data_IF_028844286443
#
_entry.id   IF_028844286443
#
_cell.length_a   1.000
_cell.length_b   1.000
_cell.length_c   1.000
_cell.angle_alpha   90.00
_cell.angle_beta   90.00
_cell.angle_gamma   90.00
#
_symmetry.space_group_name_H-M   'P 1'
#
loop_
_entity.id
_entity.type
_entity.pdbx_description
1 polymer ?
#
# COMPACT_ATOMS: atom_id res chain seq x y z
N UNK A 1 -29.35 12.27 -7.76
CA UNK A 1 -29.28 12.07 -6.85
C UNK A 1 -27.93 11.68 -6.25
N UNK A 2 -27.65 10.02 -7.16
CA UNK A 2 -26.80 9.14 -7.48
C UNK A 2 -25.23 9.88 -7.85
N UNK A 3 -25.45 10.28 -8.39
CA UNK A 3 -24.35 11.58 -9.39
C UNK A 3 -23.92 12.60 -8.27
N UNK A 4 -24.18 13.33 -7.57
CA UNK A 4 -24.22 14.34 -6.40
C UNK A 4 -23.19 13.59 -5.29
N UNK A 5 -23.38 12.66 -4.59
CA UNK A 5 -22.49 11.63 -3.68
C UNK A 5 -21.55 11.03 -4.68
N UNK A 6 -21.32 10.84 -5.62
CA UNK A 6 -20.24 10.06 -6.11
C UNK A 6 -18.79 11.28 -6.51
N UNK A 7 -19.60 12.13 -6.78
CA UNK A 7 -18.45 13.50 -7.42
C UNK A 7 -17.72 13.98 -5.47
N UNK A 8 -18.40 13.96 -4.79
CA UNK A 8 -18.07 14.32 -3.22
C UNK A 8 -17.08 13.03 -2.29
N UNK A 9 -17.52 12.07 -2.92
CA UNK A 9 -16.33 10.53 -2.61
C UNK A 9 -15.22 10.64 -3.29
N UNK A 10 -15.20 10.86 -4.51
CA UNK A 10 -14.36 10.44 -5.43
C UNK A 10 -12.97 10.98 -5.17
N UNK A 11 -13.16 12.61 -4.53
CA UNK A 11 -11.31 12.68 -3.79
C UNK A 11 -11.02 12.77 -2.82
N UNK A 12 -12.02 12.31 -1.80
CA UNK A 12 -11.60 11.86 -0.35
C UNK A 12 -11.33 10.09 -0.76
N UNK A 13 -11.67 9.53 -1.31
CA UNK A 13 -11.22 7.91 -1.04
C UNK A 13 -9.81 8.23 -2.20
N UNK A 14 -9.99 8.73 -2.95
CA UNK A 14 -8.10 9.19 -3.85
C UNK A 14 -7.45 9.75 -2.88
N UNK A 15 -7.43 10.57 -2.27
CA UNK A 15 -6.64 11.10 -1.17
C UNK A 15 -6.32 10.11 -0.10
N UNK A 16 -7.35 9.61 0.54
CA UNK A 16 -7.05 7.96 1.51
C UNK A 16 -6.13 7.37 1.16
N UNK A 17 -6.48 6.89 0.02
CA UNK A 17 -5.79 5.49 -1.09
C UNK A 17 -3.87 6.03 -0.92
N UNK A 18 -3.69 7.62 -1.83
CA UNK A 18 -2.30 7.86 -1.51
C UNK A 18 -2.18 8.24 -0.84
N UNK A 19 -2.41 8.68 0.53
CA UNK A 19 -2.25 9.04 1.97
C UNK A 19 -1.97 7.77 2.73
N UNK A 20 -2.43 6.51 2.68
CA UNK A 20 -2.26 4.85 3.21
C UNK A 20 -1.68 4.43 2.41
N UNK A 21 -1.04 4.26 1.28
CA UNK A 21 -0.39 4.23 0.70
C UNK A 21 1.00 4.45 0.75
N UNK A 22 0.89 5.86 0.72
CA UNK A 22 2.04 6.55 1.01
C UNK A 22 2.93 6.73 2.47
N UNK A 23 2.08 6.57 3.35
CA UNK A 23 2.53 5.98 4.80
C UNK A 23 3.22 4.72 5.28
N UNK A 24 2.14 4.06 4.12
CA UNK A 24 3.37 2.08 4.11
C UNK A 24 4.35 2.18 3.18
N UNK A 25 4.41 3.21 2.31
CA UNK A 25 5.81 3.20 1.74
C UNK A 25 6.98 3.97 2.44
N UNK A 26 6.27 4.46 3.32
CA UNK A 26 7.43 5.18 3.91
C UNK A 26 7.43 4.49 5.57
N UNK A 27 6.91 3.17 5.84
CA UNK A 27 7.15 2.65 6.72
C UNK A 27 7.88 1.39 6.51
N UNK A 28 7.59 0.90 5.08
CA UNK A 28 8.52 -0.10 4.49
C UNK A 28 9.94 0.56 4.46
N UNK A 29 10.02 1.54 3.92
CA UNK A 29 11.41 2.26 3.28
C UNK A 29 12.02 2.51 5.49
N UNK A 30 11.00 2.56 6.40
CA UNK A 30 12.01 3.13 7.53
C UNK A 30 12.51 1.42 8.09
N UNK A 31 11.67 0.31 7.93
CA UNK A 31 11.98 -1.00 8.12
C UNK A 31 13.13 -1.76 7.39
N UNK A 32 13.13 -1.47 6.26
CA UNK A 32 14.41 -1.70 5.55
C UNK A 32 15.36 -1.24 6.09
N UNK A 33 16.08 0.33 6.01
CA UNK A 33 16.83 0.83 7.06
C UNK A 33 17.30 0.44 7.93
N UNK A 34 16.17 0.04 9.10
CA UNK A 34 16.22 -0.66 10.57
C UNK A 34 16.50 -2.21 9.85
N UNK A 35 16.47 -2.28 9.13
CA UNK A 35 17.12 -4.21 8.78
C UNK A 35 18.62 -3.94 8.32
N UNK A 36 19.00 -3.21 7.75
CA UNK A 36 20.14 -2.52 7.28
C UNK A 36 21.08 -2.45 8.30
N UNK A 37 20.65 -1.30 9.36
CA UNK A 37 21.30 -1.24 10.69
C UNK A 37 21.55 -1.82 11.56
N UNK A 38 20.16 -3.27 11.68
CA UNK A 38 20.67 -4.13 12.77
C UNK A 38 21.74 -5.33 11.85
N UNK A 39 23.55 -5.25 12.41
CA UNK A 39 24.03 -6.41 12.04
C UNK A 39 23.79 -7.58 12.63
N UNK A 40 22.36 -8.16 12.24
CA UNK A 40 22.10 -9.82 12.56
C UNK A 40 22.22 -9.84 10.79
N UNK A 41 23.20 -10.87 10.67
CA UNK A 41 23.58 -12.06 10.12
C UNK A 41 23.47 -11.52 8.03
N UNK A 42 23.60 -11.72 7.33
CA UNK A 42 23.57 -12.13 5.66
C UNK A 42 21.98 -11.68 5.44
N UNK A 43 21.23 -12.54 6.81
CA UNK A 43 19.45 -12.86 6.13
C UNK A 43 18.90 -10.89 6.44
N UNK A 44 19.88 -10.13 7.29
CA UNK A 44 19.43 -8.54 7.75
C UNK A 44 19.48 -7.59 6.20
N UNK A 45 20.61 -7.79 5.47
CA UNK A 45 21.06 -7.34 4.62
C UNK A 45 20.09 -7.48 3.27
N UNK A 46 19.60 -8.70 2.81
CA UNK A 46 19.58 -9.16 1.59
C UNK A 46 17.81 -8.81 2.07
N UNK A 47 17.11 -8.90 3.26
CA UNK A 47 15.64 -8.82 3.71
C UNK A 47 15.63 -6.88 3.66
N UNK A 48 16.69 -6.45 3.94
CA UNK A 48 16.80 -4.52 4.06
C UNK A 48 16.80 -4.17 2.68
N UNK A 49 17.83 -4.46 1.60
CA UNK A 49 17.38 -4.10 0.08
C UNK A 49 16.21 -4.66 -0.54
N UNK A 50 15.78 -5.67 -0.22
CA UNK A 50 14.20 -5.82 -0.55
C UNK A 50 12.95 -5.08 -0.48
N UNK A 51 13.10 -4.63 0.74
CA UNK A 51 12.06 -3.52 1.45
C UNK A 51 12.49 -2.44 0.98
N UNK A 52 13.65 -1.64 0.61
CA UNK A 52 13.98 -0.53 0.39
C UNK A 52 13.89 -0.58 -0.71
N UNK A 53 14.06 -1.61 -1.87
CA UNK A 53 13.39 -1.37 -3.35
C UNK A 53 12.21 -1.68 -3.72
N UNK A 54 11.24 -2.07 -2.92
CA UNK A 54 9.81 -2.41 -2.62
C UNK A 54 9.15 -0.95 -2.33
N UNK A 55 9.66 -0.35 -1.04
CA UNK A 55 9.24 0.75 -0.85
C UNK A 55 9.25 1.83 -1.42
N UNK A 56 10.54 2.44 -2.30
CA UNK A 56 10.80 3.22 -3.64
C UNK A 56 9.77 2.58 -4.37
N UNK A 57 9.42 1.59 -4.83
CA UNK A 57 9.00 1.40 -5.90
C UNK A 57 6.87 1.81 -5.42
N UNK A 58 6.85 1.53 -4.31
CA UNK A 58 5.90 2.01 -3.58
C UNK A 58 5.50 3.59 -4.06
N UNK A 59 6.55 4.10 -3.21
CA UNK A 59 6.56 5.71 -2.98
C UNK A 59 6.38 6.01 -4.63
N UNK A 60 7.16 5.57 -5.56
CA UNK A 60 7.07 5.90 -7.11
C UNK A 60 6.14 5.76 -7.71
N UNK A 61 4.91 4.88 -7.26
CA UNK A 61 3.62 4.65 -7.87
C UNK A 61 2.84 5.92 -6.74
N UNK A 62 2.74 6.21 -5.77
CA UNK A 62 2.12 6.85 -5.11
C UNK A 62 2.37 8.40 -5.73
N UNK A 63 3.75 8.90 -5.91
CA UNK A 63 4.03 10.67 -7.06
C UNK A 63 3.33 10.02 -7.99
N UNK A 64 3.20 9.34 -8.95
CA UNK A 64 2.46 9.35 -10.12
C UNK A 64 1.65 9.00 -10.07
N UNK A 65 0.75 8.36 -9.50
CA UNK A 65 -0.73 8.56 -9.08
C UNK A 65 -1.09 10.05 -8.65
N UNK A 66 -0.29 10.91 -7.77
CA UNK A 66 -0.14 12.46 -7.12
C UNK A 66 -0.27 13.56 -8.32
N UNK A 67 0.50 13.14 -9.35
CA UNK A 67 0.94 13.61 -11.17
C UNK A 67 -0.50 13.05 -12.01
N UNK A 68 -1.46 12.44 -11.53
CA UNK A 68 -2.82 11.98 -12.20
C UNK A 68 -2.06 10.98 -13.18
N UNK A 69 -1.30 10.47 -13.08
CA UNK A 69 -0.92 9.20 -14.57
C UNK A 69 -2.07 8.08 -14.33
N UNK A 70 -2.97 8.11 -14.95
CA UNK A 70 -4.25 7.32 -15.38
C UNK A 70 -3.50 5.79 -15.06
N UNK A 71 -2.60 5.02 -15.67
CA UNK A 71 -2.24 4.21 -15.27
C UNK A 71 -1.73 3.62 -14.22
N UNK A 72 -0.71 4.76 -13.08
CA UNK A 72 -0.84 4.98 -11.68
C UNK A 72 -1.72 4.11 -11.01
N UNK A 73 -3.15 4.71 -10.87
CA UNK A 73 -4.58 4.52 -10.33
C UNK A 73 -4.60 2.80 -10.08
N UNK A 74 -4.24 2.12 -11.55
CA UNK A 74 -4.75 0.26 -11.35
C UNK A 74 -3.39 0.16 -10.73
N UNK A 75 -2.10 0.55 -10.84
CA UNK A 75 -1.06 0.35 -9.64
C UNK A 75 -1.07 0.01 -8.50
N UNK A 76 -1.46 1.50 -7.61
CA UNK A 76 -2.54 1.54 -6.16
C UNK A 76 -3.24 0.60 -6.00
N UNK A 77 -4.24 -0.26 -7.00
CA UNK A 77 -4.72 -1.23 -6.21
C UNK A 77 -4.46 -1.99 -6.22
N UNK A 78 -3.24 -2.51 -7.39
CA UNK A 78 -2.19 -3.63 -7.61
C UNK A 78 -1.16 -4.21 -5.85
N UNK A 79 -0.80 -2.44 -5.99
CA UNK A 79 0.18 -2.25 -4.75
C UNK A 79 -0.90 -2.89 -3.63
N UNK A 80 -1.71 -2.28 -2.73
CA UNK A 80 -2.88 -2.55 -1.58
C UNK A 80 -2.92 -3.81 -1.99
N UNK A 81 -3.48 -4.66 -3.08
CA UNK A 81 -3.44 -6.16 -3.05
C UNK A 81 -2.49 -7.09 -2.27
N UNK A 82 -1.29 -6.78 -3.29
CA UNK A 82 0.40 -7.22 -2.88
C UNK A 82 0.83 -6.90 -1.61
N UNK A 83 -0.17 -6.26 -0.76
CA UNK A 83 0.12 -5.82 0.77
C UNK A 83 -0.55 -6.54 1.45
N UNK A 84 -1.62 -6.48 1.14
CA UNK A 84 -2.84 -7.26 1.70
C UNK A 84 -2.96 -9.06 1.67
N UNK A 85 -1.76 -9.83 0.77
CA UNK A 85 -1.69 -10.98 0.53
C UNK A 85 -0.12 -10.71 1.35
N UNK A 86 0.82 -10.42 1.60
CA UNK A 86 2.34 -10.55 2.04
C UNK A 86 1.67 -10.16 3.78
N UNK A 87 0.69 -9.20 4.18
CA UNK A 87 0.21 -9.13 5.56
C UNK A 87 -0.73 -10.44 5.58
N UNK A 88 -1.24 -10.79 4.79
CA UNK A 88 -1.71 -11.93 5.60
C UNK A 88 -1.39 -13.19 5.30
N UNK A 89 -0.25 -13.19 4.89
CA UNK A 89 0.55 -14.96 5.29
C UNK A 89 1.36 -14.43 6.51
N UNK A 90 1.04 -12.89 7.02
CA UNK A 90 1.63 -13.43 8.58
C UNK A 90 0.35 -13.91 9.55
N UNK A 91 -0.99 -14.10 9.53
CA UNK A 91 -1.77 -14.30 9.68
C UNK A 91 -1.76 -16.07 10.62
N UNK A 92 -1.31 -16.64 9.92
CA UNK A 92 -0.51 -18.10 10.31
C UNK A 92 1.01 -18.06 11.26
N UNK A 93 1.09 -16.96 12.09
CA UNK A 93 2.25 -16.99 12.57
C UNK A 93 1.58 -17.28 14.30
N UNK A 94 2.75 -17.95 14.55
CA UNK A 94 2.01 -18.29 15.59
C UNK A 94 2.27 -17.22 16.93
N UNK A 95 3.57 -16.35 16.69
CA UNK A 95 3.23 -15.28 17.58
C UNK A 95 1.97 -14.62 17.64
N UNK A 96 1.51 -14.16 18.82
CA UNK A 96 0.69 -13.24 19.14
C UNK A 96 0.17 -11.74 18.89
N UNK A 97 2.13 -11.25 18.95
CA UNK A 97 2.17 -9.96 18.66
C UNK A 97 2.43 -9.49 17.08
N UNK A 98 2.90 -10.44 16.44
CA UNK A 98 2.86 -10.04 14.96
C UNK A 98 1.15 -10.40 14.29
N UNK A 99 0.64 -11.20 14.94
CA UNK A 99 -0.85 -11.51 14.61
C UNK A 99 -1.24 -10.13 14.89
N UNK A 100 -1.63 -9.65 15.97
CA UNK A 100 -2.08 -8.53 16.13
C UNK A 100 -2.02 -7.34 15.17
N UNK A 101 -0.24 -7.30 14.86
CA UNK A 101 -0.11 -6.49 13.80
C UNK A 101 -0.40 -6.68 12.59
N UNK A 102 0.05 -7.83 11.58
CA UNK A 102 -0.69 -8.04 10.67
C UNK A 102 -2.29 -8.20 10.69
N UNK A 103 -3.12 -8.41 12.21
CA UNK A 103 -4.51 -7.89 11.65
C UNK A 103 -4.98 -6.60 11.45
N UNK A 104 -4.32 -5.64 12.63
CA UNK A 104 -4.96 -4.38 12.16
C UNK A 104 -4.45 -4.01 10.64
N UNK A 105 -2.94 -3.99 10.36
CA UNK A 105 -2.28 -4.11 9.46
C UNK A 105 -3.15 -4.12 8.12
N UNK A 106 -3.43 -5.55 7.81
CA UNK A 106 -4.81 -5.84 7.25
C UNK A 106 -6.09 -5.16 6.66
N UNK A 107 -6.54 -4.93 7.58
CA UNK A 107 -7.82 -3.92 7.73
C UNK A 107 -7.18 -2.76 7.36
N UNK A 108 -6.64 -1.72 7.82
CA UNK A 108 -5.72 -0.84 6.72
C UNK A 108 -5.61 -0.39 5.19
N UNK A 109 -4.99 -1.47 4.71
CA UNK A 109 -4.70 -2.02 3.61
C UNK A 109 -6.20 -2.04 2.90
N UNK A 110 -6.93 -3.29 3.32
CA UNK A 110 -8.43 -3.65 2.49
C UNK A 110 -9.16 -2.17 2.64
N UNK A 111 -8.90 -1.62 3.59
CA UNK A 111 -9.37 0.28 3.71
C UNK A 111 -8.90 0.64 2.30
N UNK A 112 -7.97 1.01 2.38
CA UNK A 112 -7.26 1.51 1.35
C UNK A 112 -7.15 1.17 -0.11
N UNK A 113 -7.34 -0.29 -0.33
CA UNK A 113 -7.79 -1.37 -1.30
C UNK A 113 -9.12 -0.70 -1.96
N UNK A 114 -10.01 -0.78 -0.88
CA UNK A 114 -11.67 -0.38 -1.05
C UNK A 114 -11.29 0.63 -1.79
N UNK A 115 -11.07 1.96 -1.05
CA UNK A 115 -10.85 3.09 -2.03
C UNK A 115 -9.90 3.31 -3.02
N UNK A 116 -8.86 2.78 -3.40
CA UNK A 116 -8.42 2.52 -5.02
C UNK A 116 -10.00 2.37 -5.50
N UNK A 117 -10.13 0.94 -5.50
CA UNK A 117 -11.19 -0.03 -6.50
C UNK A 117 -12.04 1.57 -7.20
N UNK A 118 -12.89 2.55 -6.85
CA UNK A 118 -13.53 3.17 -7.48
C UNK A 118 -13.14 4.13 -8.49
N UNK A 119 -11.53 5.47 -7.96
CA UNK A 119 -11.12 5.98 -9.34
C UNK A 119 -10.28 4.73 -10.52
N UNK A 120 -10.13 3.66 -9.80
CA UNK A 120 -9.32 2.45 -10.96
C UNK A 120 -10.42 1.77 -11.96
N UNK A 121 -12.01 1.82 -11.41
CA UNK A 121 -13.02 0.94 -12.29
C UNK A 121 -13.44 2.50 -13.07
N UNK A 122 -13.58 3.63 -12.70
CA UNK A 122 -13.73 5.05 -13.75
C UNK A 122 -12.90 4.44 -14.84
N UNK A 123 -11.42 4.36 -14.92
CA UNK A 123 -10.41 4.66 -15.49
C UNK A 123 -10.70 3.51 -16.90
N UNK A 124 -11.47 2.26 -16.17
CA UNK A 124 -12.09 1.28 -17.36
C UNK A 124 -13.12 1.35 -18.26
N UNK A 125 -13.98 2.34 -17.36
CA UNK A 125 -15.06 2.58 -18.08
C UNK A 125 -15.49 3.43 -18.91
N UNK A 126 -14.13 4.21 -18.98
CA UNK A 126 -13.74 5.35 -19.99
C UNK A 126 -12.75 4.64 -21.15
N UNK A 127 -12.66 3.37 -21.72
CA UNK A 127 -12.09 3.22 -22.78
C UNK A 127 -13.25 2.12 -23.24
#
# INVERSE_FOLDING_TARGET
>A
MWNVVRDRLAPLSFGLSLSLTGLSSVAVIAAGIASLVSRTEQLGFSTGITLLIYGVLMFGVVVLSFLRFQWAWGMLVAANLLNAFAVGSFLSTADPGQFWLALTSLVFIAVAGIAAILPSTRLAMHR
#
